data_IF_941222758524
#
_entry.id   IF_941222758524
#
_cell.length_a   1.000
_cell.length_b   1.000
_cell.length_c   1.000
_cell.angle_alpha   90.00
_cell.angle_beta   90.00
_cell.angle_gamma   90.00
#
_symmetry.space_group_name_H-M   'P 1'
#
loop_
_entity.id
_entity.type
_entity.pdbx_description
1 polymer ?
#
# COMPACT_ATOMS: atom_id res chain seq x y z
N UNK A 1 -10.37 13.72 5.97
CA UNK A 1 -11.17 13.96 4.91
C UNK A 1 -12.18 12.89 4.06
N UNK A 2 -13.09 12.55 3.75
CA UNK A 2 -13.71 11.11 2.86
C UNK A 2 -14.06 11.41 2.13
N UNK A 3 -14.09 10.80 0.75
CA UNK A 3 -14.53 11.06 -0.93
C UNK A 3 -14.84 9.65 -1.20
N UNK A 4 -15.79 9.81 -1.85
CA UNK A 4 -16.91 9.00 -3.27
C UNK A 4 -16.28 9.25 -4.31
N UNK A 5 -15.57 8.46 -4.46
CA UNK A 5 -15.31 8.29 -6.38
C UNK A 5 -16.57 8.28 -6.95
N UNK A 6 -16.79 8.36 -7.94
CA UNK A 6 -17.67 7.46 -8.57
C UNK A 6 -16.86 6.92 -10.10
N UNK A 7 -16.62 6.29 -9.98
CA UNK A 7 -16.70 4.56 -11.26
C UNK A 7 -17.53 4.19 -12.06
N UNK A 8 -17.82 4.08 -13.21
CA UNK A 8 -18.85 3.90 -13.81
C UNK A 8 -20.03 3.08 -13.63
N UNK A 9 -20.05 2.37 -12.51
CA UNK A 9 -21.25 1.36 -11.79
C UNK A 9 -20.98 1.77 -10.62
N UNK A 10 -20.40 2.34 -9.58
CA UNK A 10 -20.05 2.30 -8.21
C UNK A 10 -19.42 3.47 -7.51
N UNK A 11 -19.61 3.94 -6.44
CA UNK A 11 -19.11 4.79 -5.39
C UNK A 11 -18.12 4.11 -4.75
N UNK A 12 -16.87 4.45 -4.77
CA UNK A 12 -15.05 3.85 -4.02
C UNK A 12 -15.14 4.93 -2.84
N UNK A 13 -15.04 4.43 -1.84
CA UNK A 13 -14.37 5.67 -0.81
C UNK A 13 -13.14 5.67 -0.69
N UNK A 14 -12.65 6.66 -0.59
CA UNK A 14 -11.52 7.06 -0.06
C UNK A 14 -11.23 7.85 1.19
N UNK A 15 -10.50 7.44 2.49
CA UNK A 15 -10.06 8.28 3.42
C UNK A 15 -8.53 9.11 2.85
N UNK A 16 -8.40 10.45 3.01
CA UNK A 16 -7.11 11.23 2.96
C UNK A 16 -7.39 11.84 4.31
N UNK A 17 -5.80 11.58 4.77
CA UNK A 17 -5.52 12.54 5.74
C UNK A 17 -4.15 13.36 5.52
N UNK A 18 -4.25 14.60 5.90
CA UNK A 18 -3.13 15.73 5.72
C UNK A 18 -2.53 15.86 7.01
N UNK A 19 -1.43 16.14 7.58
CA UNK A 19 -0.91 16.34 8.68
C UNK A 19 -1.26 17.47 8.83
N UNK A 20 -1.18 17.48 10.45
CA UNK A 20 -1.98 19.06 11.35
C UNK A 20 -0.71 20.22 10.54
N UNK A 21 -1.29 21.45 10.71
CA UNK A 21 -0.47 22.38 10.04
C UNK A 21 0.10 22.97 11.46
N UNK A 22 -0.97 22.95 12.56
CA UNK A 22 -0.21 23.76 14.14
C UNK A 22 -0.26 22.59 15.05
N UNK A 23 1.21 22.13 15.76
CA UNK A 23 1.36 21.75 16.85
C UNK A 23 0.60 22.76 17.83
N UNK A 24 -0.38 22.26 19.12
CA UNK A 24 -0.64 23.56 20.16
C UNK A 24 0.77 23.62 20.45
N UNK A 25 1.78 23.31 20.73
CA UNK A 25 3.08 23.74 20.98
C UNK A 25 3.58 25.26 20.22
N UNK A 26 3.50 24.95 19.08
CA UNK A 26 3.56 26.21 18.02
C UNK A 26 2.67 27.17 18.48
N UNK A 27 1.41 27.43 18.43
CA UNK A 27 0.61 27.99 18.69
C UNK A 27 0.36 28.46 19.71
N UNK A 28 1.13 28.03 21.00
CA UNK A 28 1.22 28.80 21.95
C UNK A 28 2.48 29.27 22.10
N UNK A 29 3.32 29.33 21.12
CA UNK A 29 4.79 30.05 20.88
C UNK A 29 4.50 31.02 19.97
N UNK A 30 3.32 31.34 19.68
CA UNK A 30 2.87 32.57 18.90
C UNK A 30 3.01 32.32 17.19
N UNK A 31 3.93 30.42 16.84
CA UNK A 31 4.30 30.84 15.29
C UNK A 31 2.97 29.98 14.83
N UNK A 32 2.60 31.28 13.94
CA UNK A 32 1.84 31.19 12.27
C UNK A 32 2.22 29.83 11.48
N UNK A 33 1.43 28.93 11.87
CA UNK A 33 0.99 27.81 10.90
C UNK A 33 1.60 27.84 9.84
N UNK A 34 2.20 27.30 8.36
CA UNK A 34 2.66 27.42 7.32
C UNK A 34 1.14 27.37 7.00
N UNK A 35 0.72 28.85 6.35
CA UNK A 35 -0.23 28.70 5.21
C UNK A 35 0.34 27.66 3.75
N UNK A 36 -0.58 26.70 3.38
CA UNK A 36 -0.28 25.91 2.25
C UNK A 36 0.34 27.13 1.29
N UNK A 37 1.23 27.34 1.09
CA UNK A 37 2.31 27.85 -0.09
C UNK A 37 1.27 27.52 -1.22
N UNK A 38 1.53 27.87 -2.26
CA UNK A 38 1.30 27.72 -3.68
C UNK A 38 1.47 26.28 -4.19
N UNK A 39 3.01 26.34 -3.74
CA UNK A 39 4.01 25.27 -4.73
C UNK A 39 4.26 24.10 -3.68
N UNK A 40 3.55 23.83 -1.95
CA UNK A 40 4.02 23.20 -1.03
C UNK A 40 3.33 21.54 -1.16
N UNK A 41 4.25 20.61 -1.00
CA UNK A 41 3.42 19.73 -1.29
C UNK A 41 3.60 18.89 -0.22
N UNK A 42 2.76 17.26 0.23
CA UNK A 42 3.23 16.48 0.92
C UNK A 42 3.79 15.09 0.16
N UNK A 43 4.82 14.27 1.08
CA UNK A 43 5.26 13.16 0.20
C UNK A 43 3.46 12.27 0.92
N UNK A 44 3.53 11.53 -0.35
CA UNK A 44 2.26 11.15 -0.47
C UNK A 44 2.44 9.05 -0.02
N UNK A 45 1.93 8.76 1.21
CA UNK A 45 1.82 7.06 1.12
C UNK A 45 0.51 6.89 0.49
N UNK A 46 0.48 5.90 0.09
CA UNK A 46 -0.68 4.89 -0.34
C UNK A 46 -0.88 4.20 0.55
N UNK A 47 -1.82 3.76 1.93
CA UNK A 47 -1.81 2.64 2.83
C UNK A 47 -2.81 1.76 2.36
N UNK A 48 -2.87 0.72 1.93
CA UNK A 48 -3.60 -0.64 1.64
C UNK A 48 -4.02 -1.06 2.40
N UNK A 49 -5.34 -1.43 2.70
CA UNK A 49 -6.22 -2.48 3.67
C UNK A 49 -5.76 -3.73 3.30
N UNK A 50 -6.11 -4.83 4.69
CA UNK A 50 -6.40 -6.41 4.43
C UNK A 50 -7.61 -7.01 3.93
N UNK A 51 -7.64 -7.89 3.94
CA UNK A 51 -9.16 -8.57 3.34
C UNK A 51 -10.14 -8.26 4.41
N UNK A 52 -11.11 -8.17 4.08
CA UNK A 52 -12.38 -7.50 4.87
C UNK A 52 -12.51 -6.25 4.96
N UNK A 53 -10.96 -5.67 4.78
CA UNK A 53 -11.05 -4.08 5.27
C UNK A 53 -11.68 -3.44 4.01
N UNK A 54 -11.57 -1.87 4.67
CA UNK A 54 -12.19 -0.85 4.05
C UNK A 54 -10.90 0.51 3.91
N UNK A 55 -11.18 1.35 3.63
CA UNK A 55 -10.86 2.88 3.72
C UNK A 55 -10.12 3.56 4.98
N UNK A 56 -11.26 2.64 5.95
CA UNK A 56 -11.11 3.06 7.55
C UNK A 56 -10.87 2.30 8.23
N UNK A 57 -9.73 1.01 7.47
CA UNK A 57 -9.25 -0.01 8.57
C UNK A 57 -8.46 0.22 9.48
N UNK A 58 -7.28 1.34 9.14
CA UNK A 58 -5.99 2.00 9.52
C UNK A 58 -6.46 2.58 10.57
N UNK A 59 -7.67 3.45 10.15
CA UNK A 59 -8.25 4.05 11.36
C UNK A 59 -8.65 3.70 12.67
N UNK A 60 -9.53 2.59 12.52
CA UNK A 60 -9.82 1.73 13.22
C UNK A 60 -8.87 1.41 14.14
N UNK A 61 -8.14 0.68 13.53
CA UNK A 61 -7.04 -0.18 14.38
C UNK A 61 -5.21 0.20 14.25
N UNK A 62 -5.39 1.44 14.17
CA UNK A 62 -3.88 1.68 14.17
C UNK A 62 -3.96 3.35 14.75
N UNK A 63 -2.53 3.78 15.08
CA UNK A 63 -2.58 5.10 15.22
C UNK A 63 -1.61 6.17 14.06
N UNK A 64 -2.92 5.53 12.73
CA UNK A 64 -2.13 6.39 11.31
C UNK A 64 -2.39 7.65 11.42
N UNK A 65 -3.11 8.29 12.09
CA UNK A 65 -3.14 9.69 12.34
C UNK A 65 -1.94 10.57 12.77
N UNK A 66 -1.56 9.93 14.15
CA UNK A 66 -0.63 10.35 14.88
C UNK A 66 0.56 10.22 13.42
N UNK A 67 0.29 9.11 12.81
CA UNK A 67 2.32 8.47 12.75
C UNK A 67 2.47 10.30 11.39
N UNK A 68 0.77 10.21 10.52
CA UNK A 68 0.76 10.68 9.79
C UNK A 68 1.23 12.45 9.80
N UNK A 69 1.07 12.46 11.24
CA UNK A 69 1.16 13.98 11.35
C UNK A 69 3.11 13.85 12.14
N UNK A 70 3.52 13.62 12.79
CA UNK A 70 4.62 12.79 13.11
C UNK A 70 6.16 12.68 12.08
N UNK A 71 5.65 12.36 10.97
CA UNK A 71 5.91 12.15 9.55
C UNK A 71 5.56 13.05 8.52
N UNK A 72 5.07 14.33 8.79
CA UNK A 72 4.27 15.31 8.27
C UNK A 72 4.10 14.70 6.61
N UNK A 73 3.21 13.70 6.66
CA UNK A 73 2.95 12.87 5.46
C UNK A 73 1.60 13.13 4.89
N UNK A 74 1.40 13.04 3.41
CA UNK A 74 -0.36 12.26 3.20
C UNK A 74 -0.69 11.43 3.21
N UNK A 75 -1.66 10.91 4.06
CA UNK A 75 -1.91 9.13 3.69
C UNK A 75 -3.41 9.44 3.25
N UNK A 76 -3.37 8.34 1.86
CA UNK A 76 -4.43 7.97 0.88
C UNK A 76 -4.81 6.48 1.33
N UNK A 77 -5.80 6.05 1.77
CA UNK A 77 -6.53 5.01 2.19
C UNK A 77 -7.97 4.58 1.26
N UNK A 78 -7.60 3.68 -0.24
CA UNK A 78 -8.55 3.67 -0.61
C UNK A 78 -9.06 2.20 -0.27
N UNK A 79 -10.64 2.19 -0.19
CA UNK A 79 -11.30 1.35 -0.03
C UNK A 79 -11.32 0.49 -2.29
N UNK A 80 -11.10 -1.39 -1.83
CA UNK A 80 -10.85 -1.88 -3.22
C UNK A 80 -11.26 -3.14 -2.63
N UNK A 81 -12.51 -3.19 -1.41
CA UNK A 81 -12.74 -4.42 -1.33
C UNK A 81 -11.52 -5.35 -1.24
N UNK A 82 -12.79 -7.15 -1.40
CA UNK A 82 -11.54 -8.28 -1.62
C UNK A 82 -11.53 -8.46 -3.11
N UNK A 83 -11.01 -7.28 -4.13
CA UNK A 83 -10.90 -7.56 -5.07
C UNK A 83 -9.39 -8.00 -5.31
N UNK A 84 -8.45 -8.37 -4.52
CA UNK A 84 -6.87 -8.73 -4.11
C UNK A 84 -6.24 -7.71 -5.09
N UNK A 85 -6.49 -6.21 -5.26
CA UNK A 85 -6.10 -4.93 -5.64
C UNK A 85 -5.92 -5.71 -7.42
N UNK A 86 -6.98 -6.00 -7.89
CA UNK A 86 -6.65 -6.83 -9.62
C UNK A 86 -8.06 -6.04 -10.55
N UNK A 87 -8.15 -5.81 -11.52
CA UNK A 87 -9.47 -5.67 -12.12
C UNK A 87 -9.81 -7.33 -12.53
N UNK A 88 -10.94 -7.26 -11.73
CA UNK A 88 -12.13 -8.74 -11.90
C UNK A 88 -12.51 -8.86 -12.83
N UNK A 89 -12.55 -10.02 -13.33
CA UNK A 89 -12.77 -10.56 -14.24
C UNK A 89 -14.60 -10.97 -14.12
N UNK A 90 -14.97 -10.44 -13.54
CA UNK A 90 -16.62 -10.44 -12.74
C UNK A 90 -17.31 -9.46 -11.92
N UNK A 91 -16.25 -8.41 -11.92
CA UNK A 91 -16.88 -7.04 -10.87
C UNK A 91 -15.69 -5.95 -11.72
N UNK A 92 -15.61 -4.84 -11.04
CA UNK A 92 -14.44 -3.42 -11.14
C UNK A 92 -13.52 -3.72 -11.19
N UNK A 93 -12.83 -2.85 -11.92
CA UNK A 93 -11.30 -2.59 -12.65
C UNK A 93 -10.52 -1.68 -11.44
N UNK A 94 -10.82 -2.50 -10.15
CA UNK A 94 -9.94 -2.03 -9.44
C UNK A 94 -8.17 -1.58 -9.00
N UNK A 95 -7.55 -2.58 -9.77
CA UNK A 95 -6.56 -2.23 -10.24
C UNK A 95 -6.21 -0.92 -11.38
N UNK A 96 -7.05 -0.71 -12.11
CA UNK A 96 -6.92 0.58 -13.01
C UNK A 96 -7.48 1.46 -12.38
N UNK A 97 -8.32 1.49 -11.70
CA UNK A 97 -8.72 2.62 -10.74
C UNK A 97 -7.74 3.15 -10.10
N UNK A 98 -6.97 2.02 -9.28
CA UNK A 98 -6.14 2.76 -8.32
C UNK A 98 -4.67 3.79 -9.13
N UNK A 99 -4.64 3.03 -10.15
CA UNK A 99 -3.21 3.21 -10.40
C UNK A 99 -3.21 4.16 -11.92
N UNK A 100 -4.79 4.62 -12.11
CA UNK A 100 -4.37 6.02 -13.34
C UNK A 100 -6.05 7.01 -12.51
N UNK A 101 -6.94 6.61 -11.87
CA UNK A 101 -8.32 7.39 -11.53
C UNK A 101 -7.82 7.99 -10.25
N UNK A 102 -7.64 7.16 -9.60
CA UNK A 102 -7.79 7.41 -7.64
C UNK A 102 -6.28 8.60 -7.82
N UNK A 103 -4.99 8.22 -8.66
CA UNK A 103 -3.87 8.55 -8.49
C UNK A 103 -3.93 10.28 -8.93
N UNK A 104 -4.36 10.21 -10.26
CA UNK A 104 -4.82 11.42 -10.88
C UNK A 104 -5.25 12.75 -10.33
N UNK A 105 -6.55 11.72 -9.63
CA UNK A 105 -7.52 12.67 -8.80
C UNK A 105 -7.21 13.11 -7.61
N UNK A 106 -6.24 12.59 -6.80
CA UNK A 106 -5.00 12.92 -5.56
C UNK A 106 -4.43 14.17 -5.95
N UNK A 107 -3.66 13.91 -7.06
CA UNK A 107 -2.79 14.81 -7.29
C UNK A 107 -3.15 16.11 -7.92
N UNK A 108 -4.47 15.95 -8.34
CA UNK A 108 -5.19 17.53 -8.99
C UNK A 108 -5.78 17.97 -8.06
N UNK A 109 -6.44 17.12 -6.89
CA UNK A 109 -7.30 18.05 -6.02
C UNK A 109 -6.64 18.38 -4.66
N UNK A 110 -5.16 17.17 -4.34
CA UNK A 110 -4.44 17.79 -3.00
C UNK A 110 -3.59 18.11 -3.17
N UNK A 111 -2.76 18.62 -2.04
CA UNK A 111 -1.19 18.92 -2.36
C UNK A 111 -0.06 17.55 -2.07
N UNK A 112 -0.85 16.55 -3.06
CA UNK A 112 -0.02 15.57 -3.00
C UNK A 112 1.54 15.79 -3.97
N UNK A 113 2.54 15.04 -3.63
CA UNK A 113 3.67 14.93 -4.37
C UNK A 113 3.89 13.95 -5.43
N UNK A 114 4.13 14.66 -6.57
CA UNK A 114 4.33 13.93 -8.02
C UNK A 114 5.23 13.06 -8.38
N UNK A 115 6.56 13.33 -8.04
CA UNK A 115 8.07 12.92 -7.64
C UNK A 115 7.66 11.38 -7.36
N UNK A 116 8.48 10.70 -7.89
CA UNK A 116 9.12 9.02 -7.18
C UNK A 116 9.33 9.09 -6.28
N UNK A 117 10.40 10.31 -5.79
CA UNK A 117 11.34 10.36 -4.38
C UNK A 117 10.23 11.02 -3.01
N UNK A 118 8.96 11.13 -3.43
CA UNK A 118 8.02 11.58 -3.05
C UNK A 118 6.69 11.03 -2.36
N UNK A 119 7.06 9.57 -3.31
CA UNK A 119 5.53 8.71 -3.47
C UNK A 119 5.61 7.33 -2.74
N UNK A 120 5.43 7.26 -2.22
CA UNK A 120 5.33 5.59 -1.32
C UNK A 120 4.27 4.75 -0.98
N UNK A 121 4.66 3.57 -0.99
CA UNK A 121 3.31 2.68 -0.62
C UNK A 121 3.60 1.55 0.46
N UNK A 122 2.46 1.36 1.16
CA UNK A 122 2.15 0.21 2.00
C UNK A 122 1.02 -0.66 1.86
N UNK A 123 0.92 -1.44 2.67
CA UNK A 123 -0.03 -2.19 3.09
C UNK A 123 0.40 -3.03 4.10
N UNK A 124 -1.26 -4.33 4.48
CA UNK A 124 -1.17 -5.20 5.58
C UNK A 124 -1.60 -6.16 5.23
N UNK A 125 -1.59 -7.64 4.94
CA UNK A 125 -1.72 -8.77 4.88
C UNK A 125 -2.13 -8.91 3.01
N UNK A 126 -3.52 -8.56 2.67
CA UNK A 126 -4.38 -8.77 1.06
C UNK A 126 -3.45 -7.09 0.72
N UNK A 127 -3.26 -6.33 1.44
CA UNK A 127 -2.63 -5.01 1.06
C UNK A 127 -1.25 -4.91 0.76
N UNK A 128 -0.66 -5.68 1.61
CA UNK A 128 0.92 -5.72 1.29
C UNK A 128 1.04 -6.45 -0.02
N UNK A 129 0.31 -7.52 -0.48
CA UNK A 129 0.71 -8.00 -1.66
C UNK A 129 -0.04 -6.87 -2.97
N UNK A 130 -0.94 -6.16 -2.34
CA UNK A 130 -1.07 -5.07 -3.25
C UNK A 130 -0.16 -4.06 -3.33
N UNK A 131 0.44 -3.45 -2.39
CA UNK A 131 1.48 -2.65 -2.24
C UNK A 131 2.94 -3.55 -3.24
N UNK A 132 3.38 -4.41 -2.96
CA UNK A 132 4.24 -5.01 -3.86
C UNK A 132 3.86 -5.10 -5.27
N UNK A 133 2.48 -5.25 -6.20
CA UNK A 133 1.76 -5.49 -7.14
C UNK A 133 1.74 -4.70 -7.79
N UNK A 134 1.54 -3.21 -7.09
CA UNK A 134 1.40 -1.98 -7.35
C UNK A 134 2.88 -1.44 -7.96
N UNK A 135 3.24 -0.88 -6.59
CA UNK A 135 5.02 -0.58 -6.92
C UNK A 135 5.50 -1.40 -7.75
N UNK A 136 5.91 -2.93 -8.34
CA UNK A 136 6.00 -3.23 -8.79
C UNK A 136 5.73 -3.14 -10.25
N UNK A 137 4.93 -2.83 -10.48
CA UNK A 137 3.96 -3.08 -11.74
C UNK A 137 4.17 -1.67 -12.33
N UNK A 138 4.36 -0.39 -11.11
CA UNK A 138 4.54 0.98 -11.61
C UNK A 138 5.70 1.28 -11.27
N UNK A 139 7.23 0.53 -11.26
CA UNK A 139 8.42 1.44 -10.03
C UNK A 139 8.58 2.88 -10.23
N UNK A 140 8.35 3.26 -11.55
CA UNK A 140 8.96 4.66 -11.66
C UNK A 140 8.06 5.49 -10.93
N UNK A 141 7.13 5.15 -10.29
CA UNK A 141 5.78 5.92 -9.21
C UNK A 141 6.28 6.02 -7.90
N UNK A 142 6.99 4.85 -7.40
CA UNK A 142 7.44 5.40 -5.87
C UNK A 142 9.05 4.63 -5.65
N UNK A 143 9.14 5.69 -4.22
CA UNK A 143 10.62 5.62 -3.77
C UNK A 143 10.80 4.08 -2.94
N UNK A 144 9.86 3.69 -2.15
CA UNK A 144 9.49 2.60 -1.64
C UNK A 144 7.91 2.15 -1.64
N UNK A 145 8.51 0.75 -0.95
CA UNK A 145 7.18 -0.56 -0.90
C UNK A 145 7.72 -1.21 0.24
N UNK A 146 6.71 -1.16 1.34
CA UNK A 146 6.48 -1.55 2.36
C UNK A 146 4.95 -3.15 2.41
N UNK A 147 5.73 -3.72 3.16
CA UNK A 147 4.44 -4.92 3.11
C UNK A 147 4.68 -5.43 4.92
N UNK A 148 3.28 -5.54 5.33
CA UNK A 148 3.14 -6.49 6.64
C UNK A 148 2.05 -7.42 6.35
N UNK A 149 3.05 -8.50 6.70
CA UNK A 149 2.53 -9.83 6.49
C UNK A 149 1.54 -10.60 5.46
N UNK A 150 2.89 -9.91 4.20
CA UNK A 150 1.57 -9.68 2.75
C UNK A 150 1.19 -10.78 2.11
N UNK A 151 0.29 -11.57 1.67
CA UNK A 151 0.04 -12.59 1.02
C UNK A 151 0.63 -12.56 -0.43
N UNK A 152 2.02 -12.71 -0.57
CA UNK A 152 2.75 -12.89 -1.55
C UNK A 152 2.36 -13.60 -2.99
N UNK A 153 2.19 -15.11 -2.56
CA UNK A 153 1.87 -16.44 -3.45
C UNK A 153 0.31 -15.71 -3.82
N UNK A 154 0.27 -16.02 -5.25
CA UNK A 154 -1.15 -15.71 -6.10
C UNK A 154 -1.61 -16.84 -6.13
N UNK A 155 -1.20 -18.08 -5.87
CA UNK A 155 -1.76 -19.42 -6.25
C UNK A 155 -1.92 -20.00 -5.10
N UNK A 156 -1.95 -19.32 -3.82
CA UNK A 156 -2.66 -19.39 -2.30
C UNK A 156 -4.11 -19.64 -2.73
N UNK A 157 -4.29 -18.83 -3.40
CA UNK A 157 -5.70 -18.05 -3.45
C UNK A 157 -6.06 -18.86 -4.34
N UNK A 158 -5.86 -20.22 -5.37
CA UNK A 158 -6.60 -21.12 -6.28
C UNK A 158 -6.92 -22.70 -5.40
N UNK A 159 -6.26 -22.41 -4.11
CA UNK A 159 -5.95 -23.96 -3.58
C UNK A 159 -7.12 -23.95 -3.48
N UNK A 160 -7.59 -23.45 -2.60
CA UNK A 160 -9.22 -23.14 -1.69
C UNK A 160 -10.54 -24.16 -1.83
N UNK A 161 -10.27 -25.97 -1.73
CA UNK A 161 -11.24 -26.23 -2.07
C UNK A 161 -12.65 -25.91 -1.66
N UNK A 162 -13.51 -25.93 -2.33
CA UNK A 162 -14.63 -25.53 -2.80
C UNK A 162 -14.98 -24.93 -1.27
N UNK A 163 -15.26 -23.10 -1.21
CA UNK A 163 -16.54 -22.64 -0.32
C UNK A 163 -16.40 -21.28 -0.66
N UNK A 164 -16.40 -20.04 -0.09
CA UNK A 164 -16.62 -18.44 -0.38
C UNK A 164 -15.58 -18.11 -1.23
N UNK A 165 -14.05 -18.63 -1.15
CA UNK A 165 -12.88 -18.33 -1.71
C UNK A 165 -13.14 -18.95 -3.27
N UNK A 166 -13.80 -19.87 -3.42
CA UNK A 166 -13.79 -20.78 -4.49
C UNK A 166 -14.40 -19.53 -5.62
N UNK A 167 -15.42 -19.09 -5.13
CA UNK A 167 -16.64 -17.87 -5.98
C UNK A 167 -15.92 -16.26 -6.11
N UNK A 168 -15.29 -16.14 -5.07
CA UNK A 168 -14.08 -15.14 -4.85
C UNK A 168 -13.23 -15.17 -5.60
N UNK A 169 -12.40 -16.32 -6.02
CA UNK A 169 -11.28 -16.32 -7.27
C UNK A 169 -11.65 -16.68 -8.59
N UNK A 170 -13.29 -17.22 -8.69
CA UNK A 170 -13.71 -17.28 -9.77
C UNK A 170 -14.24 -15.38 -10.51
N UNK A 171 -14.80 -14.93 -9.05
CA UNK A 171 -14.99 -13.60 -9.79
C UNK A 171 -13.40 -12.45 -10.02
N UNK A 172 -12.79 -13.08 -9.22
CA UNK A 172 -11.14 -11.84 -9.61
C UNK A 172 -10.71 -12.77 -11.00
N UNK A 173 -10.63 -14.17 -11.17
CA UNK A 173 -10.11 -14.17 -12.25
C UNK A 173 -10.87 -15.00 -13.42
N UNK A 174 -11.82 -15.46 -13.32
CA UNK A 174 -12.58 -16.42 -14.34
C UNK A 174 -12.74 -18.24 -13.48
N UNK A 175 -13.29 -19.13 -14.33
CA UNK A 175 -13.40 -20.45 -14.06
C UNK A 175 -13.04 -21.07 -15.49
N UNK A 176 -11.89 -21.63 -15.86
CA UNK A 176 -11.13 -21.75 -15.08
C UNK A 176 -10.18 -20.07 -14.92
N UNK A 177 -9.31 -20.12 -13.58
CA UNK A 177 -8.80 -19.02 -13.41
C UNK A 177 -7.54 -18.65 -14.52
N UNK A 178 -7.60 -17.41 -15.00
CA UNK A 178 -6.76 -16.89 -16.11
C UNK A 178 -5.88 -16.10 -15.17
N UNK A 179 -4.83 -16.82 -14.48
CA UNK A 179 -3.71 -16.11 -13.73
C UNK A 179 -2.52 -15.97 -15.09
N UNK A 180 -2.95 -14.40 -15.36
CA UNK A 180 -0.99 -14.19 -16.03
C UNK A 180 -0.48 -13.81 -15.09
N UNK A 181 0.66 -14.47 -14.37
CA UNK A 181 1.77 -14.39 -13.41
C UNK A 181 2.25 -12.82 -13.83
N UNK A 182 2.90 -12.34 -15.12
CA UNK A 182 3.33 -11.03 -14.85
C UNK A 182 2.55 -10.07 -14.53
N UNK A 183 1.01 -10.07 -14.02
CA UNK A 183 -0.07 -9.20 -13.91
C UNK A 183 0.00 -9.33 -12.37
N UNK A 184 -0.32 -10.74 -12.09
CA UNK A 184 -0.86 -11.12 -10.31
C UNK A 184 -0.05 -11.50 -9.75
N UNK A 185 1.47 -12.12 -9.94
CA UNK A 185 2.56 -12.63 -9.18
C UNK A 185 3.70 -11.64 -8.71
N UNK A 186 3.88 -11.53 -7.53
CA UNK A 186 4.49 -10.29 -6.80
C UNK A 186 6.55 -11.61 -7.42
N UNK A 187 6.62 -12.33 -7.13
CA UNK A 187 7.86 -13.21 -7.79
C UNK A 187 8.45 -12.96 -8.94
N UNK A 188 6.87 -13.51 -9.80
CA UNK A 188 7.46 -13.04 -11.60
C UNK A 188 7.68 -11.53 -11.62
N UNK A 189 7.19 -10.44 -11.38
CA UNK A 189 6.55 -9.07 -11.82
C UNK A 189 8.67 -8.55 -10.71
N UNK A 190 8.88 -9.19 -9.65
CA UNK A 190 10.36 -8.76 -9.12
C UNK A 190 11.35 -9.30 -10.08
N UNK A 191 11.55 -10.37 -10.33
CA UNK A 191 11.82 -11.15 -11.61
C UNK A 191 11.97 -10.03 -12.81
N UNK A 192 11.13 -10.38 -13.39
CA UNK A 192 10.95 -9.15 -14.65
C UNK A 192 11.60 -7.84 -14.41
N UNK A 193 10.99 -7.17 -13.15
CA UNK A 193 11.93 -5.57 -12.93
C UNK A 193 13.43 -5.90 -12.66
N UNK A 194 14.25 -6.82 -12.42
CA UNK A 194 15.21 -7.04 -12.20
C UNK A 194 15.86 -7.27 -13.53
N UNK A 195 15.44 -8.16 -14.56
CA UNK A 195 16.20 -8.68 -15.96
C UNK A 195 15.48 -7.53 -16.86
N UNK A 196 14.68 -6.46 -17.02
CA UNK A 196 14.74 -5.01 -17.41
C UNK A 196 15.46 -3.95 -17.21
N UNK A 197 16.46 -4.22 -15.60
CA UNK A 197 17.22 -3.34 -15.32
C UNK A 197 16.76 -2.02 -14.94
N UNK A 198 15.54 -1.79 -14.54
CA UNK A 198 14.73 -1.05 -14.35
C UNK A 198 15.16 -1.07 -12.60
N UNK A 199 14.77 0.56 -12.73
CA UNK A 199 14.73 1.28 -11.28
C UNK A 199 13.90 0.49 -9.77
N UNK A 200 14.42 -0.43 -9.34
CA UNK A 200 13.05 -0.92 -8.51
C UNK A 200 13.08 -0.60 -7.36
N UNK A 201 11.95 0.06 -6.43
CA UNK A 201 11.70 0.46 -5.35
C UNK A 201 12.48 -0.19 -4.12
N UNK A 202 13.16 0.47 -3.19
CA UNK A 202 13.62 0.31 -1.61
C UNK A 202 12.13 -0.73 -1.20
N UNK A 203 13.16 -1.87 -0.79
CA UNK A 203 11.47 -2.83 -0.17
C UNK A 203 11.86 -3.25 1.03
N UNK A 204 10.36 -3.15 1.89
CA UNK A 204 10.30 -3.79 3.07
C UNK A 204 9.20 -4.85 3.03
N UNK A 205 9.74 -6.11 3.59
CA UNK A 205 8.39 -6.73 4.31
C UNK A 205 8.65 -7.20 6.15
N UNK A 206 7.55 -7.42 6.64
CA UNK A 206 7.61 -8.12 7.56
C UNK A 206 6.11 -9.01 7.86
N UNK A 207 6.46 -9.60 9.27
CA UNK A 207 5.60 -10.84 9.57
C UNK A 207 5.79 -11.55 11.02
N UNK A 208 5.05 -11.73 11.75
CA UNK A 208 4.78 -12.48 12.80
C UNK A 208 5.08 -13.50 13.06
N UNK A 209 6.26 -14.29 13.49
CA UNK A 209 6.60 -15.66 13.68
C UNK A 209 5.90 -16.46 13.95
N UNK A 210 4.38 -16.31 15.00
CA UNK A 210 3.47 -17.03 14.91
C UNK A 210 1.88 -16.57 13.58
N UNK A 211 2.74 -16.05 12.72
CA UNK A 211 1.32 -15.67 11.53
C UNK A 211 1.34 -16.78 10.50
N UNK A 212 0.18 -17.44 9.58
CA UNK A 212 -0.14 -18.07 8.89
C UNK A 212 0.60 -17.59 7.54
N UNK A 213 0.82 -16.40 7.40
CA UNK A 213 1.86 -16.26 6.37
C UNK A 213 3.31 -15.70 6.62
N UNK A 214 3.75 -16.06 7.77
CA UNK A 214 4.98 -15.75 7.87
C UNK A 214 6.17 -16.30 6.95
N UNK A 215 5.63 -17.50 6.46
CA UNK A 215 6.76 -18.18 5.16
C UNK A 215 6.34 -17.80 3.62
N UNK A 216 5.18 -17.37 3.56
CA UNK A 216 5.08 -15.84 2.43
C UNK A 216 5.92 -14.78 2.32
N UNK A 217 6.63 -14.10 3.56
CA UNK A 217 7.31 -12.97 3.86
C UNK A 217 9.00 -13.56 3.49
N UNK A 218 9.19 -14.99 3.98
CA UNK A 218 10.24 -15.88 4.14
C UNK A 218 10.53 -15.76 2.61
N UNK A 219 10.12 -16.69 1.96
CA UNK A 219 9.94 -16.60 0.65
C UNK A 219 10.08 -16.09 -0.14
N UNK A 220 9.58 -14.32 -0.54
CA UNK A 220 9.38 -13.71 -0.91
C UNK A 220 11.07 -12.92 -0.48
N UNK A 221 11.36 -13.14 0.85
CA UNK A 221 12.92 -12.34 1.08
C UNK A 221 13.92 -13.14 0.39
N UNK A 222 13.88 -14.55 0.11
CA UNK A 222 14.27 -15.80 -0.04
C UNK A 222 15.11 -15.65 -1.43
N UNK A 223 13.60 -15.26 -2.10
CA UNK A 223 13.98 -14.89 -3.80
C UNK A 223 14.21 -13.80 -4.12
N UNK A 224 13.99 -12.82 -3.45
CA UNK A 224 14.99 -10.94 -3.45
C UNK A 224 16.49 -11.65 -3.54
N UNK A 225 16.78 -12.58 -2.68
CA UNK A 225 18.46 -12.26 -2.02
C UNK A 225 19.20 -13.21 -3.88
N UNK A 226 18.26 -13.89 -4.28
CA UNK A 226 18.95 -15.19 -5.22
C UNK A 226 18.55 -13.93 -6.60
N UNK A 227 17.93 -12.95 -6.32
CA UNK A 227 17.82 -11.69 -7.64
C UNK A 227 18.78 -10.83 -7.50
N UNK A 228 19.64 -10.91 -6.24
CA UNK A 228 20.20 -9.44 -5.95
C UNK A 228 19.75 -8.33 -5.39
N UNK A 229 18.42 -8.37 -5.19
CA UNK A 229 17.77 -7.45 -5.22
C UNK A 229 17.92 -6.75 -3.53
N UNK A 230 18.35 -5.90 -3.13
CA UNK A 230 18.41 -5.60 -1.59
C UNK A 230 16.80 -5.70 -1.14
N UNK A 231 16.27 -6.74 0.13
CA UNK A 231 14.83 -6.11 0.77
C UNK A 231 14.92 -6.52 1.78
N UNK A 232 14.93 -5.72 2.67
CA UNK A 232 14.60 -5.11 4.07
C UNK A 232 13.18 -6.66 4.79
N UNK A 233 14.04 -7.25 5.39
CA UNK A 233 12.77 -8.45 5.96
C UNK A 233 13.37 -8.48 7.68
N UNK A 234 11.85 -7.81 8.31
CA UNK A 234 11.68 -7.74 9.94
C UNK A 234 10.88 -9.16 10.15
N UNK A 235 11.33 -9.40 11.47
CA UNK A 235 10.36 -10.83 12.02
C UNK A 235 10.65 -10.79 13.51
N UNK A 236 9.57 -10.55 14.08
CA UNK A 236 9.07 -11.03 15.37
C UNK A 236 7.85 -11.78 16.13
N UNK A 237 7.70 -12.22 17.58
CA UNK A 237 6.62 -12.78 18.18
C UNK A 237 5.54 -11.59 17.36
N UNK A 238 4.86 -12.45 17.13
CA UNK A 238 2.95 -11.68 16.77
C UNK A 238 2.58 -12.63 15.68
N UNK A 239 1.25 -12.46 15.59
CA UNK A 239 0.01 -12.71 14.97
C UNK A 239 -0.53 -12.23 13.67
N UNK A 240 -1.67 -12.70 12.86
CA UNK A 240 -2.28 -12.05 12.01
C UNK A 240 -3.11 -10.98 12.51
N UNK A 241 -3.38 -10.30 13.22
CA UNK A 241 -3.78 -9.39 14.02
C UNK A 241 -2.98 -8.03 13.71
N UNK A 242 -4.18 -7.01 14.33
CA UNK A 242 -4.01 -5.42 14.43
C UNK A 242 -3.06 -4.63 15.43
N UNK A 243 -2.78 -5.39 16.41
CA UNK A 243 -1.69 -5.16 17.60
C UNK A 243 -0.01 -5.30 16.50
N UNK A 244 0.25 -6.60 15.85
CA UNK A 244 1.53 -6.38 14.64
C UNK A 244 1.03 -5.40 14.32
N UNK A 245 0.21 -5.23 13.37
CA UNK A 245 -0.09 -4.39 11.98
C UNK A 245 0.10 -2.97 12.32
N UNK A 246 -0.29 -2.17 13.46
CA UNK A 246 -0.05 -1.29 14.25
C UNK A 246 1.25 -1.10 14.42
N UNK A 247 2.28 -1.71 15.47
CA UNK A 247 3.76 -1.53 15.37
C UNK A 247 4.45 -1.89 14.08
N UNK A 248 4.32 -2.70 13.39
CA UNK A 248 4.75 -3.02 12.02
C UNK A 248 4.86 -1.54 10.90
N UNK A 249 3.71 -1.58 10.89
CA UNK A 249 3.34 -0.27 9.82
C UNK A 249 4.03 1.74 10.77
N UNK A 250 4.26 1.79 11.83
CA UNK A 250 4.98 2.38 12.37
C UNK A 250 6.78 1.96 11.80
N UNK A 251 7.29 1.05 12.02
CA UNK A 251 8.32 0.53 11.57
C UNK A 251 8.96 0.71 10.29
N UNK A 252 7.44 0.46 9.46
CA UNK A 252 7.76 0.47 8.15
C UNK A 252 7.86 2.03 7.80
N UNK A 253 6.75 2.95 8.48
CA UNK A 253 7.36 4.28 8.09
C UNK A 253 8.41 5.13 8.47
N UNK A 254 8.91 4.54 9.54
CA UNK A 254 10.08 5.31 10.32
C UNK A 254 11.11 4.91 9.20
N UNK A 255 11.27 3.56 8.60
CA UNK A 255 12.40 2.73 7.65
C UNK A 255 12.09 3.48 6.28
N UNK A 256 10.68 4.32 6.12
CA UNK A 256 10.75 4.60 4.72
C UNK A 256 11.05 6.45 4.62
N UNK A 257 11.62 6.75 5.55
CA UNK A 257 12.59 7.95 5.97
C UNK A 257 11.58 8.80 5.12
N UNK A 258 11.18 10.03 5.58
CA UNK A 258 9.91 11.21 5.01
C UNK A 258 10.89 11.71 5.22
N UNK A 259 10.50 13.20 4.88
CA UNK A 259 11.51 14.47 4.72
C UNK A 259 10.64 15.10 5.63
N UNK A 260 9.87 14.94 6.45
CA UNK A 260 9.90 15.71 7.38
C UNK A 260 8.79 16.77 7.74
N UNK A 261 8.80 16.84 6.41
CA UNK A 261 7.97 18.30 5.72
C UNK A 261 7.50 18.43 5.05
N UNK A 262 6.83 19.44 4.47
CA UNK A 262 6.26 19.92 2.91
C UNK A 262 7.56 19.72 1.84
N UNK A 263 7.45 19.35 0.67
CA UNK A 263 8.33 19.73 -0.42
C UNK A 263 7.98 20.39 -1.77
N UNK A 264 8.86 20.64 -2.07
CA UNK A 264 8.70 21.53 -3.72
C UNK A 264 8.80 21.11 -4.55
N UNK A 265 7.99 21.10 -5.29
CA UNK A 265 8.02 20.60 -6.55
C UNK A 265 7.43 21.62 -8.08
#
# INVERSE_FOLDING_TARGET
>A
MQFSLLYPADAVDVSILLPEKERMEDVEQGKKGETFGKNKKYQTLYLLHGFTGDHLSYLRTSKIERYADEHQIMVVMPSVYNSAYTDMKYGLDYFSYLTEELTDFVERNFPAATKRENRFIAGMSMGGYGAYKWGLTCPEKFAAIGGVAGSYHAEYRYQGKVNTVSTLCEALYGDPPAITPEVHDVFTLLKNRKEEGRDIPRLYTCCGTEDRRHQDSVDLKEFADQLGVPLLFEEGPGRHDDIFFDEYIQKILDWMNFAGKSVEE
#
